data_IF_054410405277
#
_entry.id   IF_054410405277
#
_cell.length_a   1.000
_cell.length_b   1.000
_cell.length_c   1.000
_cell.angle_alpha   90.00
_cell.angle_beta   90.00
_cell.angle_gamma   90.00
#
_symmetry.space_group_name_H-M   'P 1'
#
loop_
_entity.id
_entity.type
_entity.pdbx_description
1 polymer ?
#
# COMPACT_ATOMS: atom_id res chain seq x y z
N UNK A 1 7.51 35.39 -49.67
CA UNK A 1 7.13 35.60 -48.09
C UNK A 1 6.49 34.55 -47.93
N UNK A 2 7.20 33.17 -47.22
CA UNK A 2 6.10 32.16 -46.57
C UNK A 2 6.67 31.89 -45.48
N UNK A 3 6.01 32.10 -44.02
CA UNK A 3 5.76 32.19 -42.97
C UNK A 3 6.47 30.57 -42.39
N UNK A 4 7.72 30.76 -41.49
CA UNK A 4 8.13 29.98 -40.54
C UNK A 4 7.24 30.19 -38.81
N UNK A 5 6.38 29.11 -38.97
CA UNK A 5 5.69 28.69 -37.90
C UNK A 5 5.66 27.91 -36.65
N UNK A 6 6.43 28.53 -36.16
CA UNK A 6 7.13 27.30 -34.85
C UNK A 6 6.06 26.18 -34.29
N UNK A 7 6.71 25.04 -34.23
CA UNK A 7 5.95 23.62 -33.63
C UNK A 7 6.27 23.91 -32.37
N UNK A 8 5.91 24.59 -31.23
CA UNK A 8 5.71 24.49 -29.82
C UNK A 8 5.56 23.14 -29.59
N UNK A 9 6.23 21.84 -29.13
CA UNK A 9 6.53 20.99 -28.59
C UNK A 9 6.12 20.89 -27.12
N UNK A 10 5.23 21.16 -26.79
CA UNK A 10 4.97 21.11 -25.24
C UNK A 10 4.98 19.76 -24.70
N UNK A 11 5.81 19.81 -23.42
CA UNK A 11 6.62 18.11 -23.45
C UNK A 11 5.02 17.04 -23.02
N UNK A 12 4.96 15.97 -23.77
CA UNK A 12 4.51 15.19 -24.30
C UNK A 12 4.57 14.47 -22.73
N UNK A 13 4.00 14.44 -21.67
CA UNK A 13 3.91 13.42 -20.27
C UNK A 13 4.15 12.02 -21.03
N UNK A 14 5.35 11.74 -21.27
CA UNK A 14 5.34 10.44 -21.33
C UNK A 14 4.61 9.33 -20.14
N UNK A 15 3.68 8.49 -20.49
CA UNK A 15 3.11 7.53 -20.10
C UNK A 15 4.00 6.55 -18.91
N UNK A 16 4.72 7.13 -17.64
CA UNK A 16 5.90 7.20 -17.15
C UNK A 16 5.41 5.87 -15.97
N UNK A 17 5.56 4.87 -15.18
CA UNK A 17 4.89 4.42 -13.99
C UNK A 17 4.91 5.05 -13.01
N UNK A 18 5.49 5.87 -12.89
CA UNK A 18 6.32 6.34 -11.48
C UNK A 18 5.12 7.45 -11.04
N UNK A 19 4.62 8.57 -12.61
CA UNK A 19 3.55 9.04 -12.83
C UNK A 19 1.93 9.21 -12.84
N UNK A 20 1.74 7.49 -12.88
CA UNK A 20 0.70 7.23 -13.26
C UNK A 20 -0.34 7.04 -11.80
N UNK A 21 -1.33 7.66 -11.91
CA UNK A 21 -2.13 7.80 -10.84
C UNK A 21 -2.87 6.67 -10.36
N UNK A 22 -3.01 6.37 -8.90
CA UNK A 22 -3.79 4.81 -8.19
C UNK A 22 -5.17 5.15 -9.17
N UNK A 23 -5.29 3.59 -9.32
CA UNK A 23 -6.26 3.41 -9.32
C UNK A 23 -7.63 3.22 -8.05
N UNK A 24 -9.17 2.50 -8.20
CA UNK A 24 -9.41 2.60 -7.09
C UNK A 24 -9.13 2.04 -5.94
N UNK A 25 -9.17 2.71 -4.95
CA UNK A 25 -9.01 2.32 -3.61
C UNK A 25 -9.63 1.10 -3.09
N UNK A 26 -9.13 0.06 -2.00
CA UNK A 26 -9.80 -1.22 -1.36
C UNK A 26 -11.57 -0.22 -1.07
N UNK A 27 -11.44 0.92 0.10
CA UNK A 27 -12.54 1.44 -0.24
C UNK A 27 -13.82 1.54 -1.04
N UNK A 28 -13.30 2.69 -1.86
CA UNK A 28 -14.16 3.12 -3.10
C UNK A 28 -14.73 1.88 -4.10
N UNK A 29 -13.79 0.96 -4.01
CA UNK A 29 -14.23 -0.79 -4.67
C UNK A 29 -15.12 -1.55 -3.79
N UNK A 30 -15.06 -1.20 -2.36
CA UNK A 30 -15.94 -2.18 -1.35
C UNK A 30 -17.57 -1.15 -1.31
N UNK A 31 -17.26 0.49 -1.49
CA UNK A 31 -18.48 1.42 -1.93
C UNK A 31 -19.19 1.11 -2.94
N UNK A 32 -18.61 0.33 -4.12
CA UNK A 32 -19.09 0.42 -5.47
C UNK A 32 -19.51 -1.11 -5.42
N UNK A 33 -18.76 -1.92 -5.06
CA UNK A 33 -18.85 -3.29 -5.30
C UNK A 33 -20.75 -3.74 -4.26
N UNK A 34 -20.91 -2.56 -3.35
CA UNK A 34 -22.21 -2.92 -2.45
C UNK A 34 -23.02 -2.11 -3.52
N UNK A 35 -22.97 -1.32 -4.10
CA UNK A 35 -23.63 -0.20 -4.69
C UNK A 35 -24.35 -1.38 -5.85
N UNK A 36 -23.27 -2.41 -6.79
CA UNK A 36 -23.50 -3.49 -7.65
C UNK A 36 -24.47 -4.54 -7.34
N UNK A 37 -24.20 -4.88 -5.87
CA UNK A 37 -25.18 -5.91 -4.83
C UNK A 37 -26.20 -5.46 -4.61
N UNK A 38 -26.11 -4.71 -4.54
CA UNK A 38 -28.10 -3.98 -4.81
C UNK A 38 -28.35 -4.10 -5.97
N UNK A 39 -27.74 -4.14 -7.34
CA UNK A 39 -28.60 -4.80 -8.24
C UNK A 39 -28.84 -6.15 -8.42
N UNK A 40 -28.61 -6.88 -7.91
CA UNK A 40 -28.39 -8.53 -8.00
C UNK A 40 -29.67 -8.73 -7.41
N UNK A 41 -30.46 -9.75 -8.77
CA UNK A 41 -31.85 -10.27 -8.28
C UNK A 41 -31.65 -10.62 -7.01
N UNK A 42 -32.85 -10.58 -5.81
CA UNK A 42 -33.49 -11.08 -4.46
C UNK A 42 -32.20 -11.46 -3.48
N UNK A 43 -31.04 -10.52 -3.38
CA UNK A 43 -30.27 -10.08 -2.86
C UNK A 43 -30.50 -9.48 -1.32
N UNK A 44 -31.42 -8.01 -1.89
CA UNK A 44 -31.74 -7.43 -0.59
C UNK A 44 -32.30 -8.07 0.35
N UNK A 45 -32.47 -9.21 0.90
CA UNK A 45 -32.77 -9.47 2.41
C UNK A 45 -31.63 -9.66 3.05
N UNK A 46 -29.95 -9.97 2.63
CA UNK A 46 -28.85 -10.09 2.76
C UNK A 46 -28.08 -8.79 2.72
N UNK A 47 -28.22 -7.59 2.00
CA UNK A 47 -28.17 -6.20 2.48
C UNK A 47 -28.42 -5.80 3.45
N UNK A 48 -30.19 -6.13 3.98
CA UNK A 48 -30.43 -5.82 5.25
C UNK A 48 -29.74 -6.42 6.36
N UNK A 49 -29.21 -7.67 6.23
CA UNK A 49 -29.16 -8.72 7.37
C UNK A 49 -27.42 -7.85 7.42
N UNK A 50 -27.15 -7.72 7.04
CA UNK A 50 -25.63 -6.82 6.38
C UNK A 50 -25.90 -5.51 7.14
N UNK A 51 -26.42 -4.79 7.07
CA UNK A 51 -26.97 -3.11 8.06
C UNK A 51 -27.75 -3.42 9.27
N UNK A 52 -28.41 -4.50 10.03
CA UNK A 52 -28.72 -4.70 11.27
C UNK A 52 -27.49 -5.00 11.65
N UNK A 53 -26.96 -5.27 11.75
CA UNK A 53 -25.81 -6.40 12.04
C UNK A 53 -24.54 -5.53 12.47
N UNK A 54 -24.69 -4.37 11.48
CA UNK A 54 -23.46 -3.27 11.48
C UNK A 54 -24.43 -2.56 12.49
N UNK A 55 -25.48 -2.11 12.17
CA UNK A 55 -26.22 -1.23 13.27
C UNK A 55 -26.25 -1.75 14.69
N UNK A 56 -26.11 -2.98 15.01
CA UNK A 56 -26.07 -3.93 15.76
C UNK A 56 -24.60 -3.22 16.72
N UNK A 57 -23.37 -4.05 15.96
CA UNK A 57 -22.29 -3.80 16.24
C UNK A 57 -21.65 -2.30 16.15
N UNK A 58 -22.36 -1.13 15.79
CA UNK A 58 -22.08 0.16 15.40
C UNK A 58 -21.09 0.40 14.57
N UNK A 59 -20.72 -0.52 13.81
CA UNK A 59 -19.99 -0.79 12.46
C UNK A 59 -20.50 0.31 11.42
N UNK A 60 -19.78 1.58 11.39
CA UNK A 60 -19.60 2.13 10.36
C UNK A 60 -18.92 2.47 9.07
N UNK A 61 -17.75 1.06 9.17
CA UNK A 61 -16.67 1.02 7.87
C UNK A 61 -17.69 -0.25 7.23
N UNK A 62 -17.49 0.86 5.58
CA UNK A 62 -17.64 -0.51 4.78
C UNK A 62 -17.04 -1.33 4.14
N UNK A 63 -15.22 -1.80 4.38
CA UNK A 63 -14.60 -2.11 3.87
C UNK A 63 -14.88 -3.77 5.44
N UNK A 64 -14.55 -3.00 6.66
CA UNK A 64 -15.17 -3.97 7.38
C UNK A 64 -16.58 -4.74 7.58
N UNK A 65 -17.60 -4.13 6.98
CA UNK A 65 -19.18 -4.30 7.12
C UNK A 65 -19.09 -5.70 5.80
N UNK A 66 -18.51 -4.99 4.75
CA UNK A 66 -18.44 -6.01 3.36
C UNK A 66 -17.46 -7.35 3.45
N UNK A 67 -16.18 -7.06 4.26
CA UNK A 67 -15.55 -8.18 4.58
C UNK A 67 -16.30 -9.27 5.63
N UNK A 68 -16.57 -9.15 6.66
CA UNK A 68 -17.55 -9.47 7.30
C UNK A 68 -18.64 -10.57 7.18
N UNK A 69 -19.44 -9.92 6.24
CA UNK A 69 -20.51 -9.96 5.49
C UNK A 69 -19.94 -10.96 4.37
N UNK A 70 -19.13 -10.76 3.91
CA UNK A 70 -18.42 -12.40 3.07
C UNK A 70 -18.23 -13.27 3.68
N UNK A 71 -17.56 -12.87 4.70
CA UNK A 71 -17.08 -14.16 5.12
C UNK A 71 -17.78 -15.21 5.69
N UNK A 72 -19.49 -14.81 6.19
CA UNK A 72 -20.72 -15.62 6.11
C UNK A 72 -20.64 -16.62 5.69
N UNK A 73 -20.45 -16.18 3.95
CA UNK A 73 -20.16 -17.42 2.76
C UNK A 73 -21.73 -17.95 2.26
N UNK A 74 -22.32 -17.51 2.87
CA UNK A 74 -23.79 -17.40 2.14
C UNK A 74 -24.16 -16.32 1.22
N UNK A 75 -23.65 -15.16 1.15
CA UNK A 75 -23.77 -14.00 0.38
C UNK A 75 -23.15 -14.76 -0.99
N UNK A 76 -21.97 -15.08 -1.24
CA UNK A 76 -21.20 -15.73 -2.26
C UNK A 76 -21.62 -16.60 -2.95
N UNK A 77 -22.51 -17.52 -2.30
CA UNK A 77 -23.42 -18.41 -2.74
C UNK A 77 -24.15 -18.03 -3.36
N UNK A 78 -25.40 -17.08 -2.58
CA UNK A 78 -26.43 -16.13 -3.49
C UNK A 78 -26.25 -15.53 -4.57
N UNK A 79 -24.78 -14.88 -4.57
CA UNK A 79 -24.52 -13.84 -6.02
C UNK A 79 -23.89 -14.81 -6.83
N UNK A 80 -23.56 -15.98 -7.01
CA UNK A 80 -23.43 -16.99 -7.92
C UNK A 80 -24.63 -17.24 -8.28
N UNK A 81 -25.53 -17.73 -7.40
CA UNK A 81 -26.91 -18.30 -7.81
C UNK A 81 -27.63 -17.34 -8.67
N UNK A 82 -27.50 -15.83 -8.31
CA UNK A 82 -28.17 -15.03 -9.47
C UNK A 82 -27.82 -15.01 -10.61
N UNK A 83 -27.10 -15.98 -11.17
CA UNK A 83 -26.39 -15.92 -12.40
C UNK A 83 -27.16 -17.00 -13.04
N UNK A 84 -28.26 -17.81 -12.10
CA UNK A 84 -29.17 -18.63 -12.48
C UNK A 84 -28.62 -19.88 -13.26
N UNK A 85 -27.68 -20.31 -12.41
CA UNK A 85 -26.67 -22.09 -12.63
C UNK A 85 -27.71 -22.86 -12.88
N UNK A 86 -26.89 -23.90 -13.84
CA UNK A 86 -27.71 -25.15 -13.88
C UNK A 86 -28.15 -26.26 -12.40
N UNK A 87 -26.68 -26.19 -11.53
CA UNK A 87 -27.14 -26.52 -10.39
C UNK A 87 -27.02 -25.64 -9.21
N UNK A 88 -27.75 -24.91 -8.21
CA UNK A 88 -28.15 -23.99 -7.64
C UNK A 88 -27.00 -24.71 -6.21
N UNK A 89 -25.97 -24.05 -5.59
CA UNK A 89 -25.09 -23.70 -4.39
C UNK A 89 -25.87 -23.40 -3.37
N UNK A 90 -26.06 -24.47 -2.33
CA UNK A 90 -26.46 -24.58 -1.43
C UNK A 90 -25.41 -25.47 -0.25
N UNK A 91 -25.78 -25.18 0.79
CA UNK A 91 -25.50 -26.48 1.98
C UNK A 91 -26.10 -26.98 2.60
N UNK A 92 -25.88 -28.14 2.40
CA UNK A 92 -26.57 -29.03 3.30
C UNK A 92 -26.65 -28.80 4.84
N UNK A 93 -27.02 -28.67 5.83
CA UNK A 93 -27.34 -28.27 7.11
C UNK A 93 -27.30 -29.63 7.77
N UNK A 94 -28.12 -30.47 7.33
CA UNK A 94 -27.90 -32.06 8.16
C UNK A 94 -26.72 -32.47 7.90
N UNK A 95 -25.67 -32.44 7.06
CA UNK A 95 -24.02 -33.03 7.28
C UNK A 95 -23.29 -31.97 7.40
N UNK A 96 -23.48 -31.02 7.32
CA UNK A 96 -22.01 -30.06 7.87
C UNK A 96 -22.61 -29.07 8.92
N UNK A 97 -21.34 -29.17 10.31
CA UNK A 97 -21.68 -28.61 11.11
C UNK A 97 -21.82 -27.15 11.13
N UNK A 98 -22.27 -26.60 12.22
CA UNK A 98 -23.10 -25.01 11.91
C UNK A 98 -21.18 -23.94 12.03
N UNK A 99 -20.75 -24.64 12.57
CA UNK A 99 -19.54 -23.35 13.07
C UNK A 99 -18.20 -23.74 11.80
N UNK A 100 -18.49 -25.00 10.49
CA UNK A 100 -18.20 -25.36 9.29
C UNK A 100 -18.77 -24.71 8.30
N UNK A 101 -19.96 -24.48 8.41
CA UNK A 101 -20.74 -24.28 7.11
C UNK A 101 -20.23 -23.15 6.53
N UNK A 102 -20.10 -21.84 6.82
CA UNK A 102 -19.45 -20.30 6.31
C UNK A 102 -18.61 -20.94 5.38
N UNK A 103 -17.35 -21.60 6.11
CA UNK A 103 -16.12 -21.71 5.49
C UNK A 103 -16.14 -23.09 3.70
N UNK A 104 -17.05 -23.88 4.42
CA UNK A 104 -17.95 -24.96 3.14
C UNK A 104 -18.85 -24.24 2.49
N UNK A 105 -19.50 -23.08 2.33
CA UNK A 105 -20.24 -22.08 1.43
C UNK A 105 -19.19 -21.46 0.66
N UNK A 106 -17.87 -20.77 1.49
CA UNK A 106 -17.02 -19.72 0.85
C UNK A 106 -16.51 -21.40 -0.05
N UNK A 107 -15.97 -22.25 0.07
CA UNK A 107 -15.35 -23.62 -0.83
C UNK A 107 -16.25 -24.13 -2.15
N UNK A 108 -17.41 -24.09 -1.98
CA UNK A 108 -18.68 -24.30 -3.02
C UNK A 108 -18.64 -23.52 -3.96
N UNK A 109 -18.64 -21.88 -3.46
CA UNK A 109 -18.28 -20.74 -4.53
C UNK A 109 -17.31 -20.97 -5.18
N UNK A 110 -16.10 -21.06 -4.79
CA UNK A 110 -14.73 -21.25 -5.06
C UNK A 110 -14.89 -22.04 -6.01
N UNK A 111 -15.31 -23.15 -5.79
CA UNK A 111 -15.44 -24.89 -6.88
C UNK A 111 -16.03 -24.19 -8.18
N UNK A 112 -17.98 -24.00 -7.89
CA UNK A 112 -18.06 -23.40 -8.81
C UNK A 112 -17.96 -22.43 -9.92
N UNK A 113 -16.98 -21.30 -9.20
CA UNK A 113 -16.37 -20.46 -10.18
C UNK A 113 -15.04 -20.66 -10.78
N UNK A 114 -14.66 -21.92 -10.83
CA UNK A 114 -13.33 -22.27 -11.37
C UNK A 114 -13.96 -23.33 -11.94
N UNK A 115 -15.27 -24.44 -12.18
CA UNK A 115 -15.66 -25.64 -13.03
C UNK A 115 -16.82 -24.81 -13.65
N UNK A 116 -17.80 -23.63 -13.79
CA UNK A 116 -18.45 -23.44 -14.41
C UNK A 116 -18.33 -22.22 -14.82
N UNK A 117 -17.81 -21.21 -14.82
CA UNK A 117 -17.37 -19.73 -14.93
C UNK A 117 -16.51 -19.83 -15.61
N UNK A 118 -15.65 -21.32 -15.63
CA UNK A 118 -14.06 -20.58 -16.10
C UNK A 118 -13.09 -20.02 -15.37
N UNK A 119 -12.92 -19.43 -14.13
CA UNK A 119 -12.00 -18.59 -13.77
C UNK A 119 -10.59 -19.37 -13.97
N UNK A 120 -9.54 -18.49 -14.57
CA UNK A 120 -8.60 -19.07 -13.77
C UNK A 120 -7.62 -19.61 -12.86
N UNK A 121 -7.40 -20.50 -12.47
CA UNK A 121 -7.08 -20.52 -10.74
C UNK A 121 -6.11 -19.50 -10.75
N UNK A 122 -5.05 -19.04 -11.41
CA UNK A 122 -4.31 -17.80 -10.74
C UNK A 122 -4.86 -16.33 -10.31
N UNK A 123 -6.42 -16.87 -10.74
CA UNK A 123 -7.43 -15.08 -10.36
C UNK A 123 -8.15 -15.66 -9.37
N UNK A 124 -8.23 -16.51 -8.76
CA UNK A 124 -9.14 -16.89 -7.48
C UNK A 124 -8.54 -16.86 -6.12
N UNK A 125 -9.11 -16.23 -5.23
CA UNK A 125 -8.69 -15.84 -3.74
C UNK A 125 -9.05 -17.57 -3.16
N UNK A 126 -7.83 -17.74 -2.23
CA UNK A 126 -7.63 -18.69 -1.22
C UNK A 126 -8.48 -18.27 -0.21
N UNK A 127 -9.05 -19.59 0.50
CA UNK A 127 -10.16 -19.39 1.55
C UNK A 127 -8.69 -18.97 2.44
N UNK A 128 -7.96 -18.48 3.05
CA UNK A 128 -7.06 -18.14 3.83
C UNK A 128 -7.01 -16.41 3.45
N UNK A 129 -7.31 -16.12 2.05
CA UNK A 129 -7.73 -14.46 1.41
C UNK A 129 -9.10 -14.00 2.10
N UNK A 130 -9.47 -14.75 2.54
CA UNK A 130 -11.39 -14.27 3.13
C UNK A 130 -11.13 -14.07 4.15
N UNK A 131 -10.57 -15.58 4.94
CA UNK A 131 -10.68 -15.85 6.33
C UNK A 131 -9.21 -15.16 7.35
N UNK A 132 -8.71 -14.54 6.49
CA UNK A 132 -7.82 -14.03 6.73
C UNK A 132 -8.17 -12.37 7.38
N UNK A 133 -6.70 -11.58 7.78
CA UNK A 133 -6.72 -10.32 8.44
C UNK A 133 -5.94 -9.62 6.97
N UNK A 134 -5.40 -9.82 6.24
CA UNK A 134 -4.40 -9.14 5.47
C UNK A 134 -5.74 -8.57 4.25
N UNK A 135 -5.35 -7.28 3.93
CA UNK A 135 -6.00 -6.17 2.77
C UNK A 135 -5.43 -6.85 1.41
N UNK A 136 -4.70 -7.43 1.24
CA UNK A 136 -4.57 -8.23 -0.31
C UNK A 136 -4.91 -9.14 -0.35
N UNK A 137 -5.45 -10.26 0.73
CA UNK A 137 -6.49 -11.20 0.35
C UNK A 137 -7.30 -10.88 -0.08
N UNK A 138 -8.15 -9.71 0.41
CA UNK A 138 -9.70 -9.40 0.56
C UNK A 138 -9.82 -8.49 -0.75
N UNK A 139 -8.46 -7.60 -1.20
CA UNK A 139 -8.52 -7.33 -2.48
C UNK A 139 -8.73 -8.07 -3.67
N UNK A 140 -8.02 -9.39 -3.80
CA UNK A 140 -8.89 -10.70 -4.32
C UNK A 140 -10.02 -11.37 -4.24
N UNK A 141 -10.61 -11.21 -3.09
CA UNK A 141 -11.98 -11.62 -2.35
C UNK A 141 -12.73 -10.51 -3.79
N UNK A 142 -12.34 -9.34 -3.22
CA UNK A 142 -13.68 -7.56 -4.28
C UNK A 142 -13.37 -7.97 -5.74
N UNK A 143 -12.59 -8.00 -6.28
CA UNK A 143 -12.08 -8.23 -8.07
C UNK A 143 -12.70 -9.54 -8.45
N UNK A 144 -12.97 -11.00 -7.53
CA UNK A 144 -13.38 -12.38 -7.95
C UNK A 144 -14.81 -12.24 -7.73
N UNK A 145 -15.35 -11.25 -6.63
CA UNK A 145 -16.71 -10.96 -6.64
C UNK A 145 -17.36 -10.25 -7.90
N UNK A 146 -16.41 -8.79 -7.92
CA UNK A 146 -16.79 -8.20 -9.52
C UNK A 146 -17.08 -8.73 -10.63
N UNK A 147 -16.02 -9.58 -11.09
CA UNK A 147 -15.52 -10.48 -11.58
C UNK A 147 -16.81 -11.22 -12.64
N UNK A 148 -17.53 -11.72 -10.93
CA UNK A 148 -18.78 -12.40 -11.09
C UNK A 148 -20.24 -11.51 -11.80
N UNK A 149 -20.32 -10.34 -10.94
CA UNK A 149 -21.45 -9.52 -11.10
C UNK A 149 -21.18 -9.06 -12.80
N UNK A 150 -19.83 -9.31 -13.15
CA UNK A 150 -19.31 -8.35 -15.24
C UNK A 150 -20.50 -9.67 -15.61
N UNK A 151 -20.15 -10.78 -15.55
CA UNK A 151 -20.69 -11.94 -15.88
C UNK A 151 -22.27 -11.75 -15.99
N UNK A 152 -22.83 -11.60 -14.54
CA UNK A 152 -24.25 -11.19 -14.65
C UNK A 152 -24.64 -9.97 -15.17
N UNK A 153 -23.65 -9.13 -15.46
CA UNK A 153 -24.03 -7.53 -16.27
C UNK A 153 -24.10 -7.79 -17.38
N UNK A 154 -23.36 -8.46 -18.25
CA UNK A 154 -23.53 -9.40 -19.72
C UNK A 154 -24.04 -9.75 -19.82
N UNK A 155 -24.59 -10.77 -18.70
CA UNK A 155 -25.99 -11.87 -19.34
C UNK A 155 -27.32 -10.73 -19.26
N UNK A 156 -27.27 -9.79 -19.01
CA UNK A 156 -28.53 -8.59 -18.74
C UNK A 156 -29.15 -9.31 -17.14
N UNK A 157 -28.52 -9.46 -16.56
CA UNK A 157 -29.53 -10.31 -15.11
C UNK A 157 -29.63 -9.50 -13.81
N UNK A 158 -28.59 -8.06 -14.34
CA UNK A 158 -28.42 -7.27 -13.05
C UNK A 158 -30.02 -5.89 -13.40
N UNK A 159 -30.63 -6.25 -11.85
CA UNK A 159 -31.40 -5.01 -11.97
C UNK A 159 -30.93 -3.34 -12.52
N UNK A 160 -30.72 -2.97 -13.47
CA UNK A 160 -30.78 -1.39 -13.81
C UNK A 160 -31.81 -0.67 -12.75
N UNK A 161 -30.94 0.43 -12.06
CA UNK A 161 -31.93 1.35 -11.28
C UNK A 161 -32.80 2.02 -12.35
N UNK A 162 -33.91 1.67 -11.99
CA UNK A 162 -34.96 2.80 -13.03
C UNK A 162 -34.54 4.20 -12.59
N UNK A 163 -34.11 4.75 -14.54
CA UNK A 163 -33.25 6.12 -14.70
C UNK A 163 -34.50 6.97 -14.30
N UNK A 164 -35.11 7.62 -12.89
CA UNK A 164 -35.76 8.92 -12.37
C UNK A 164 -35.16 9.46 -11.38
N UNK A 165 -34.25 8.67 -10.98
CA UNK A 165 -33.16 9.78 -9.58
C UNK A 165 -31.97 10.68 -10.96
N UNK A 166 -32.62 12.12 -11.16
CA UNK A 166 -31.41 12.65 -11.78
C UNK A 166 -30.42 12.52 -10.84
N UNK A 167 -28.98 12.16 -11.79
CA UNK A 167 -27.80 12.75 -11.06
C UNK A 167 -27.62 14.13 -10.83
N UNK A 168 -26.99 14.37 -8.90
CA UNK A 168 -27.17 15.65 -8.91
C UNK A 168 -25.86 16.18 -10.08
N UNK A 169 -27.02 17.07 -10.52
CA UNK A 169 -25.97 18.13 -11.31
C UNK A 169 -24.42 18.39 -10.23
N UNK A 170 -22.99 17.87 -10.82
CA UNK A 170 -21.60 18.61 -10.45
C UNK A 170 -22.31 19.90 -10.78
N UNK A 171 -22.53 20.75 -9.82
CA UNK A 171 -22.03 22.18 -9.94
C UNK A 171 -20.66 22.39 -9.15
N UNK A 172 -20.07 23.21 -10.18
CA UNK A 172 -19.11 23.47 -10.03
C UNK A 172 -18.53 23.93 -8.50
N UNK A 173 -19.00 23.64 -7.56
CA UNK A 173 -18.72 24.30 -6.13
C UNK A 173 -17.02 24.63 -5.61
N UNK A 174 -16.29 25.74 -5.88
CA UNK A 174 -15.68 25.94 -5.55
C UNK A 174 -14.94 25.26 -4.37
N UNK A 175 -14.01 24.09 -4.77
CA UNK A 175 -13.46 23.46 -3.08
C UNK A 175 -12.65 24.81 -2.36
N UNK A 176 -13.44 24.79 -1.03
CA UNK A 176 -12.35 25.44 -0.09
C UNK A 176 -11.10 24.79 0.38
N UNK A 177 -10.00 25.84 1.10
CA UNK A 177 -8.59 25.18 0.67
C UNK A 177 -8.66 24.03 1.61
N UNK A 178 -9.34 24.20 2.50
CA UNK A 178 -9.84 22.95 3.58
C UNK A 178 -9.62 21.31 2.69
N UNK A 179 -10.76 21.60 2.06
CA UNK A 179 -11.19 20.62 1.21
C UNK A 179 -10.02 20.36 -0.20
N UNK A 180 -9.48 20.67 -0.72
CA UNK A 180 -8.53 21.24 -1.56
C UNK A 180 -7.46 20.28 -0.89
N UNK A 181 -6.73 20.78 0.26
CA UNK A 181 -5.49 19.95 1.07
C UNK A 181 -6.11 18.13 1.26
N UNK A 182 -7.40 18.04 2.06
CA UNK A 182 -8.05 16.62 2.16
C UNK A 182 -7.82 15.65 1.38
N UNK A 183 -8.42 16.97 -0.12
CA UNK A 183 -8.45 15.91 -1.74
C UNK A 183 -7.28 15.34 -1.84
N UNK A 184 -6.41 16.08 -2.00
CA UNK A 184 -4.57 16.10 -2.05
C UNK A 184 -4.55 15.00 -1.56
N UNK A 185 -4.54 15.30 -0.31
CA UNK A 185 -4.35 14.15 1.17
C UNK A 185 -4.67 12.46 0.53
N UNK A 186 -6.05 12.49 0.25
CA UNK A 186 -6.70 11.29 -0.37
C UNK A 186 -5.87 10.81 -1.67
N UNK A 187 -5.62 11.68 -2.98
CA UNK A 187 -5.02 11.25 -3.83
C UNK A 187 -3.89 10.93 -3.77
N UNK A 188 -3.20 11.86 -3.42
CA UNK A 188 -1.72 11.02 -3.19
C UNK A 188 -1.12 9.68 -2.03
N UNK A 189 -2.05 9.70 -1.23
CA UNK A 189 -2.25 8.48 -0.60
C UNK A 189 -2.69 7.37 -1.79
N UNK A 190 -3.62 7.62 -2.05
CA UNK A 190 -3.77 6.54 -3.12
C UNK A 190 -2.80 6.21 -4.30
N UNK A 191 -2.43 7.32 -4.46
CA UNK A 191 -1.46 6.73 -5.65
C UNK A 191 0.04 6.36 -4.96
N UNK A 192 0.24 6.48 -3.75
CA UNK A 192 1.43 6.43 -2.91
C UNK A 192 0.92 4.48 -2.65
N UNK A 193 0.19 3.99 -1.83
CA UNK A 193 -0.56 3.13 -2.12
C UNK A 193 -0.47 2.25 -3.58
N UNK A 194 -1.12 2.45 -4.57
CA UNK A 194 -0.82 2.23 -5.51
C UNK A 194 1.06 2.19 -6.59
N UNK A 195 1.80 2.57 -5.51
CA UNK A 195 3.04 2.49 -6.12
C UNK A 195 3.79 1.31 -5.21
N UNK A 196 3.23 1.23 -4.00
CA UNK A 196 3.73 -0.09 -3.02
C UNK A 196 3.12 -1.42 -3.79
N UNK A 197 1.58 -0.90 -4.19
CA UNK A 197 1.49 -2.28 -5.17
C UNK A 197 2.08 -3.10 -6.23
N UNK A 198 2.66 -1.93 -7.17
CA UNK A 198 3.76 -2.33 -7.80
C UNK A 198 4.55 -2.78 -7.24
N UNK A 199 5.26 -1.92 -6.55
CA UNK A 199 6.74 -2.81 -5.80
C UNK A 199 6.82 -4.17 -5.46
N UNK A 200 5.29 -4.45 -4.79
CA UNK A 200 5.29 -6.50 -4.59
C UNK A 200 4.38 -7.03 -5.68
N UNK A 201 4.46 -5.98 -6.33
CA UNK A 201 4.01 -7.26 -7.92
C UNK A 201 5.29 -7.41 -8.58
N UNK A 202 6.36 -6.86 -8.96
CA UNK A 202 7.66 -6.81 -8.70
C UNK A 202 8.39 -8.09 -7.74
N UNK A 203 7.90 -7.59 -6.65
CA UNK A 203 8.89 -8.47 -6.00
C UNK A 203 8.10 -10.09 -6.54
N UNK A 204 6.89 -10.48 -6.32
CA UNK A 204 6.13 -11.48 -6.55
C UNK A 204 6.71 -12.02 -7.92
N UNK A 205 6.63 -11.36 -8.90
CA UNK A 205 7.44 -12.07 -10.15
C UNK A 205 8.51 -12.02 -10.48
N UNK A 206 9.68 -11.52 -9.66
CA UNK A 206 10.73 -12.04 -9.48
C UNK A 206 11.37 -13.18 -8.79
N UNK A 207 10.67 -13.38 -7.62
CA UNK A 207 10.35 -14.75 -6.74
C UNK A 207 9.48 -15.93 -7.89
N UNK A 208 8.92 -15.79 -8.14
CA UNK A 208 8.24 -16.80 -9.33
C UNK A 208 9.01 -17.31 -10.39
N UNK A 209 9.57 -16.30 -11.22
CA UNK A 209 10.58 -16.88 -12.32
C UNK A 209 12.07 -16.99 -11.83
N UNK A 210 12.32 -17.15 -10.36
CA UNK A 210 13.43 -17.95 -9.39
C UNK A 210 14.58 -16.56 -10.10
N UNK A 211 14.42 -15.44 -10.22
CA UNK A 211 15.43 -14.20 -10.76
C UNK A 211 16.06 -13.66 -9.88
N UNK A 212 15.35 -13.50 -8.30
CA UNK A 212 15.65 -13.46 -7.02
C UNK A 212 15.27 -14.65 -6.03
N UNK A 213 16.09 -14.88 -4.92
CA UNK A 213 15.81 -15.48 -4.34
C UNK A 213 16.01 -15.40 -2.57
N UNK A 214 15.68 -16.00 -1.81
CA UNK A 214 15.43 -15.79 -0.54
C UNK A 214 16.03 -14.28 -0.06
N UNK A 215 17.51 -15.02 0.28
CA UNK A 215 17.98 -13.47 0.47
C UNK A 215 18.54 -12.16 0.00
N UNK A 216 18.90 -12.35 -1.15
CA UNK A 216 18.65 -11.18 -2.08
C UNK A 216 17.28 -10.92 -2.30
N UNK A 217 15.88 -11.16 -2.26
CA UNK A 217 14.85 -10.69 -2.05
C UNK A 217 14.87 -9.88 -0.77
N UNK A 218 15.24 -10.93 -0.03
CA UNK A 218 14.84 -10.00 1.48
C UNK A 218 15.70 -8.51 1.57
N UNK A 219 17.29 -8.96 1.25
CA UNK A 219 17.53 -7.51 1.11
C UNK A 219 16.94 -6.25 0.57
N UNK A 220 16.25 -6.67 -0.88
CA UNK A 220 15.91 -5.74 -1.17
C UNK A 220 14.91 -5.24 -0.67
N UNK A 221 13.73 -6.31 -0.56
CA UNK A 221 12.10 -5.71 -0.22
C UNK A 221 11.91 -5.81 1.31
N UNK A 222 12.94 -6.41 2.03
CA UNK A 222 12.35 -6.64 3.68
C UNK A 222 11.15 -6.76 3.91
N UNK A 223 10.63 -5.93 4.59
CA UNK A 223 9.23 -5.52 5.23
C UNK A 223 8.21 -4.72 4.23
N UNK A 224 8.65 -4.51 3.35
CA UNK A 224 7.71 -4.28 1.99
C UNK A 224 6.01 -4.51 2.48
N UNK A 225 5.65 -5.83 2.46
CA UNK A 225 4.57 -6.61 3.06
C UNK A 225 3.14 -5.76 3.88
N UNK A 226 4.31 -5.80 5.45
CA UNK A 226 4.32 -4.98 6.16
C UNK A 226 3.72 -3.39 5.83
N UNK A 227 4.73 -2.64 4.87
CA UNK A 227 4.25 -1.22 4.48
C UNK A 227 3.47 -1.30 3.76
N UNK A 228 3.08 -1.74 2.70
CA UNK A 228 1.89 -1.91 1.75
C UNK A 228 0.54 -2.38 2.91
N UNK A 229 0.65 -3.20 3.36
CA UNK A 229 -0.75 -3.75 4.37
C UNK A 229 -0.99 -2.33 5.27
N UNK A 230 -0.14 -1.72 5.97
CA UNK A 230 -0.14 -0.47 6.39
C UNK A 230 -0.89 1.09 5.55
N UNK A 231 -0.52 1.17 4.61
CA UNK A 231 -0.45 2.00 4.00
C UNK A 231 -1.95 1.48 3.01
N UNK A 232 -2.51 0.60 3.50
CA UNK A 232 -3.92 0.40 2.36
C UNK A 232 -4.78 0.63 3.34
N UNK A 233 -4.41 0.25 4.80
CA UNK A 233 -5.32 0.33 5.90
C UNK A 233 -5.45 1.13 6.47
N UNK A 234 -4.21 2.28 6.50
CA UNK A 234 -4.17 3.80 6.43
C UNK A 234 -5.30 4.74 5.53
N UNK A 235 -4.88 4.22 4.77
CA UNK A 235 -5.70 5.07 3.16
C UNK A 235 -7.43 4.97 3.55
N UNK A 236 -7.93 3.30 4.04
CA UNK A 236 -8.73 3.05 4.38
C UNK A 236 -9.63 4.03 5.37
N UNK A 237 -8.81 3.93 6.45
CA UNK A 237 -8.99 4.64 7.49
C UNK A 237 -8.90 6.34 7.07
N UNK A 238 -8.18 6.71 6.28
CA UNK A 238 -8.44 8.40 5.83
C UNK A 238 -9.71 8.67 5.32
N UNK A 239 -10.00 7.13 4.17
CA UNK A 239 -11.46 7.67 3.29
C UNK A 239 -12.26 7.29 4.39
N UNK A 240 -12.82 6.42 5.12
CA UNK A 240 -13.43 7.03 6.29
C UNK A 240 -14.09 7.90 6.67
N UNK A 241 -12.87 8.40 7.58
CA UNK A 241 -12.70 9.80 8.21
C UNK A 241 -12.96 10.94 7.03
N UNK A 242 -12.63 10.84 6.35
CA UNK A 242 -13.16 11.74 5.30
C UNK A 242 -14.82 11.98 4.49
N UNK A 243 -15.33 10.62 4.87
CA UNK A 243 -16.77 10.51 4.63
C UNK A 243 -17.76 10.58 5.90
N UNK A 244 -16.78 10.86 6.69
CA UNK A 244 -17.63 12.08 8.25
C UNK A 244 -18.06 13.26 7.73
N UNK A 245 -19.18 14.12 8.19
CA UNK A 245 -19.40 15.35 8.54
C UNK A 245 -18.46 15.69 9.17
N UNK A 246 -17.98 17.09 8.20
CA UNK A 246 -16.86 17.80 8.60
C UNK A 246 -16.83 18.44 10.55
N UNK A 247 -18.05 18.58 10.67
CA UNK A 247 -17.66 18.87 12.31
C UNK A 247 -17.48 17.71 13.21
N UNK A 248 -17.25 16.13 12.37
CA UNK A 248 -16.37 14.94 13.33
C UNK A 248 -15.37 14.63 12.80
N UNK A 249 -15.00 15.42 11.97
CA UNK A 249 -13.50 15.49 11.70
C UNK A 249 -12.36 15.78 11.73
N UNK A 250 -11.83 14.90 13.28
CA UNK A 250 -10.35 15.06 14.01
C UNK A 250 -9.32 14.27 12.90
N UNK A 251 -8.81 14.88 12.18
CA UNK A 251 -7.46 14.35 11.07
C UNK A 251 -6.04 14.46 11.95
N UNK A 252 -6.10 15.23 13.42
CA UNK A 252 -4.87 15.14 14.26
C UNK A 252 -4.99 13.70 14.96
N UNK A 253 -5.84 13.62 15.54
CA UNK A 253 -6.31 11.85 15.93
C UNK A 253 -6.28 10.40 15.10
N UNK A 254 -6.50 11.04 13.63
CA UNK A 254 -5.74 9.33 13.38
C UNK A 254 -4.57 9.64 12.92
N UNK A 255 -3.98 10.58 12.79
CA UNK A 255 -2.29 10.35 12.59
C UNK A 255 -1.51 10.00 14.03
N UNK A 256 -2.14 10.28 14.98
CA UNK A 256 -1.95 10.04 16.64
C UNK A 256 -2.10 8.62 17.01
N UNK A 257 -3.45 7.57 16.46
CA UNK A 257 -3.48 6.24 16.47
C UNK A 257 -2.79 5.26 15.56
N UNK A 258 -2.08 5.73 15.03
CA UNK A 258 -1.08 5.45 13.83
C UNK A 258 0.00 5.16 13.97
N UNK A 259 0.69 6.08 15.18
CA UNK A 259 2.28 5.91 15.80
C UNK A 259 2.93 5.21 15.41
N UNK A 260 2.49 3.82 16.37
CA UNK A 260 3.29 2.44 16.37
C UNK A 260 3.43 1.82 15.16
N UNK A 261 2.48 2.49 14.11
CA UNK A 261 2.07 1.73 12.44
C UNK A 261 3.69 2.39 11.95
N UNK A 262 3.76 3.56 11.94
CA UNK A 262 4.67 4.49 11.36
C UNK A 262 6.06 3.90 11.67
N UNK A 263 6.21 3.71 12.94
CA UNK A 263 7.40 3.02 12.80
C UNK A 263 7.84 1.82 12.00
N UNK A 264 6.96 0.98 11.11
CA UNK A 264 7.46 0.04 10.89
C UNK A 264 8.36 0.38 9.14
N UNK A 265 8.54 1.69 8.99
CA UNK A 265 8.87 2.15 8.01
C UNK A 265 10.47 2.80 8.51
N UNK A 266 10.88 2.35 9.76
CA UNK A 266 12.42 2.90 10.15
C UNK A 266 13.40 1.82 9.57
N UNK A 267 12.90 0.43 9.78
CA UNK A 267 13.71 -0.43 9.38
C UNK A 267 13.93 -0.23 7.69
N UNK A 268 12.78 -0.59 6.77
CA UNK A 268 12.64 -0.04 5.20
C UNK A 268 14.08 0.58 4.69
N UNK A 269 13.48 2.40 5.59
CA UNK A 269 13.98 3.72 5.03
C UNK A 269 15.85 3.20 5.20
N UNK A 270 16.00 2.86 6.67
CA UNK A 270 17.58 2.20 6.56
C UNK A 270 17.73 1.56 6.02
N UNK A 271 17.32 0.38 5.38
CA UNK A 271 17.83 -0.73 4.51
C UNK A 271 18.14 -0.33 3.14
N UNK A 272 18.19 0.96 2.51
CA UNK A 272 17.79 1.43 1.89
C UNK A 272 19.32 1.56 0.65
N UNK A 273 20.60 1.91 1.31
CA UNK A 273 22.35 1.38 1.14
C UNK A 273 22.15 -0.04 0.25
N UNK A 274 21.65 -0.68 1.42
CA UNK A 274 22.01 -1.95 1.47
C UNK A 274 21.11 -2.90 0.05
N UNK A 275 19.76 -2.16 -0.18
CA UNK A 275 18.65 -2.62 -1.16
C UNK A 275 19.52 -2.10 -2.47
N UNK A 276 20.07 -0.61 -2.86
CA UNK A 276 20.53 -0.37 -3.46
C UNK A 276 21.87 -0.95 -4.10
N UNK A 277 22.97 -1.63 -3.47
CA UNK A 277 23.87 -2.58 -3.18
C UNK A 277 23.48 -3.72 -4.49
N UNK A 278 22.47 -4.22 -3.75
CA UNK A 278 21.75 -5.69 -3.80
C UNK A 278 21.46 -5.66 -5.39
N UNK A 279 20.51 -4.81 -5.57
CA UNK A 279 19.40 -4.06 -6.65
C UNK A 279 20.69 -4.00 -8.18
N UNK A 280 21.70 -3.39 -7.22
CA UNK A 280 22.87 -3.06 -8.43
C UNK A 280 23.63 -4.62 -9.03
N UNK A 281 23.84 -5.45 -7.53
CA UNK A 281 24.89 -6.23 -8.32
C UNK A 281 23.78 -7.40 -9.10
N UNK A 282 22.19 -7.64 -8.63
CA UNK A 282 21.45 -8.73 -9.39
C UNK A 282 20.56 -7.74 -10.34
N UNK A 283 20.99 -6.96 -10.91
CA UNK A 283 19.87 -6.25 -11.85
C UNK A 283 19.67 -6.65 -12.78
N UNK A 284 21.27 -7.23 -13.70
CA UNK A 284 20.67 -7.84 -15.14
C UNK A 284 18.96 -9.11 -14.59
N UNK A 285 19.62 -9.99 -13.85
CA UNK A 285 18.49 -10.75 -13.27
C UNK A 285 16.60 -10.08 -13.31
N UNK A 286 17.30 -9.12 -12.23
CA UNK A 286 15.87 -8.10 -11.58
C UNK A 286 15.46 -7.50 -13.08
N UNK A 287 15.96 -7.02 -14.30
CA UNK A 287 15.45 -6.29 -15.85
C UNK A 287 15.25 -7.55 -16.41
N UNK A 288 15.46 -8.87 -16.36
CA UNK A 288 15.44 -9.96 -17.38
C UNK A 288 14.07 -10.47 -17.24
N UNK A 289 13.14 -10.38 -15.70
CA UNK A 289 11.66 -11.08 -15.54
C UNK A 289 11.10 -10.87 -15.31
N UNK A 290 10.27 -9.53 -15.68
CA UNK A 290 9.31 -8.72 -15.85
C UNK A 290 8.38 -9.24 -17.02
N UNK A 291 7.50 -9.82 -17.02
CA UNK A 291 6.95 -9.89 -18.21
C UNK A 291 5.69 -8.64 -19.22
N UNK A 292 5.62 -8.20 -17.47
CA UNK A 292 4.32 -7.07 -17.77
C UNK A 292 5.09 -5.62 -18.33
N UNK A 293 4.68 -4.63 -19.08
CA UNK A 293 4.57 -3.68 -19.60
C UNK A 293 5.21 -2.84 -18.55
N UNK A 294 4.43 -2.58 -17.33
CA UNK A 294 4.66 -1.98 -16.49
C UNK A 294 5.28 -1.97 -16.08
N UNK A 295 6.07 -3.56 -15.36
CA UNK A 295 6.91 -3.73 -14.41
C UNK A 295 7.98 -3.57 -15.49
N UNK A 296 8.23 -3.93 -16.75
CA UNK A 296 9.32 -3.52 -17.32
C UNK A 296 9.83 -2.15 -17.31
N UNK A 297 8.53 -1.00 -17.49
CA UNK A 297 9.08 0.46 -17.46
C UNK A 297 9.69 0.49 -15.76
N UNK A 298 9.01 -0.16 -14.91
CA UNK A 298 9.40 -0.27 -13.30
C UNK A 298 11.58 -0.18 -13.27
N UNK A 299 11.37 -1.69 -14.14
CA UNK A 299 13.11 -1.91 -14.12
C UNK A 299 13.60 -1.65 -15.32
N UNK A 300 13.25 -0.40 -15.54
CA UNK A 300 14.02 -0.08 -17.39
C UNK A 300 15.66 0.81 -17.07
N UNK A 301 15.67 1.23 -15.65
CA UNK A 301 16.80 1.82 -15.11
C UNK A 301 16.25 1.96 -13.61
N UNK A 302 17.83 1.45 -13.43
CA UNK A 302 17.82 0.98 -11.67
C UNK A 302 17.75 2.76 -11.22
N UNK A 303 17.83 3.50 -11.38
CA UNK A 303 17.37 4.91 -11.22
C UNK A 303 15.74 5.03 -10.93
N UNK A 304 14.95 4.99 -11.96
CA UNK A 304 13.35 4.11 -12.04
C UNK A 304 12.93 3.59 -10.66
N UNK A 305 13.62 2.17 -10.81
CA UNK A 305 13.30 1.23 -9.52
C UNK A 305 13.98 1.88 -8.08
N UNK A 306 14.71 2.48 -8.16
CA UNK A 306 14.94 3.54 -6.87
C UNK A 306 13.97 4.37 -6.52
N UNK A 307 13.48 5.35 -7.58
CA UNK A 307 12.65 6.25 -6.97
C UNK A 307 11.15 5.77 -6.69
N UNK A 308 10.81 4.12 -7.10
CA UNK A 308 10.24 3.55 -5.89
C UNK A 308 10.48 3.03 -4.51
N UNK A 309 11.77 2.64 -4.36
CA UNK A 309 11.79 2.75 -3.21
C UNK A 309 12.52 3.65 -2.12
N UNK A 310 12.43 4.68 -2.45
CA UNK A 310 12.55 5.95 -1.82
C UNK A 310 11.22 6.81 -1.15
N UNK A 311 9.98 6.35 -2.34
CA UNK A 311 8.40 6.92 -1.72
C UNK A 311 7.72 6.47 -0.16
N UNK A 312 8.54 5.75 0.39
CA UNK A 312 7.82 6.01 1.75
C UNK A 312 8.24 6.80 2.72
N UNK A 313 10.04 6.67 2.57
CA UNK A 313 10.13 8.07 2.84
C UNK A 313 9.75 9.20 2.69
N UNK A 314 9.74 9.33 1.39
CA UNK A 314 9.51 10.82 0.96
C UNK A 314 7.67 11.00 1.29
N UNK A 315 6.89 9.80 1.01
CA UNK A 315 5.40 10.22 1.83
C UNK A 315 5.64 10.39 3.26
N UNK A 316 6.16 9.79 4.21
CA UNK A 316 6.54 10.10 5.42
C UNK A 316 7.12 11.67 5.63
N UNK A 317 8.00 12.14 5.12
CA UNK A 317 8.27 13.76 4.73
C UNK A 317 7.13 14.63 4.48
N UNK A 318 6.06 13.60 3.71
CA UNK A 318 5.09 15.40 3.02
C UNK A 318 3.72 15.26 4.23
N UNK A 319 3.71 14.09 5.00
CA UNK A 319 2.57 14.41 6.57
C UNK A 319 2.49 15.90 6.92
N UNK A 320 3.49 15.76 7.27
CA UNK A 320 3.88 17.21 8.52
C UNK A 320 3.17 18.47 7.40
N UNK A 321 4.18 18.59 6.19
CA UNK A 321 3.56 19.49 5.56
C UNK A 321 1.84 19.56 5.41
N UNK A 322 1.70 18.85 5.08
CA UNK A 322 -0.23 18.90 4.84
C UNK A 322 -0.79 18.67 6.23
N UNK A 323 -0.10 18.25 7.23
CA UNK A 323 -1.01 18.58 8.36
C UNK A 323 -1.05 20.11 8.97
N UNK A 324 0.25 20.32 8.62
CA UNK A 324 0.52 21.94 9.20
C UNK A 324 0.10 23.09 8.00
N UNK A 325 -0.40 22.58 6.99
CA UNK A 325 -1.29 23.46 5.58
C UNK A 325 -3.05 23.07 6.33
N UNK A 326 -3.07 21.81 6.85
CA UNK A 326 -4.54 21.41 7.07
C UNK A 326 -4.95 22.56 8.20
N UNK A 327 -3.81 22.58 9.58
CA UNK A 327 -4.18 23.48 10.66
C UNK A 327 -4.47 24.61 10.31
N UNK A 328 -3.73 24.88 9.56
CA UNK A 328 -4.38 26.81 9.46
C UNK A 328 -5.24 27.22 8.66
N UNK A 329 -6.08 25.89 8.29
CA UNK A 329 -7.66 25.98 7.94
C UNK A 329 -8.62 25.52 9.18
N UNK A 330 -8.09 25.02 10.30
CA UNK A 330 -9.35 24.89 11.14
C UNK A 330 -8.75 26.03 12.60
N UNK A 331 -10.47 26.45 13.29
CA UNK A 331 -10.48 27.56 13.95
C UNK A 331 -10.44 26.66 15.47
N UNK A 332 -11.28 25.70 15.12
CA UNK A 332 -11.15 25.11 16.63
C UNK A 332 -10.07 24.44 17.74
N UNK A 333 -9.45 25.16 18.71
CA UNK A 333 -8.10 25.08 19.30
C UNK A 333 -7.76 23.32 19.94
N UNK A 334 -8.64 22.68 20.23
CA UNK A 334 -8.49 21.55 20.46
C UNK A 334 -8.07 20.75 18.81
N UNK A 335 -8.83 20.68 18.08
CA UNK A 335 -8.64 19.48 17.07
C UNK A 335 -6.60 20.21 16.33
N UNK A 336 -6.82 21.53 16.75
CA UNK A 336 -5.05 22.40 16.19
C UNK A 336 -4.33 21.76 17.28
N UNK A 337 -4.45 21.43 18.21
CA UNK A 337 -3.97 21.06 19.30
C UNK A 337 -3.47 19.31 18.62
N UNK A 338 -4.52 18.53 18.58
CA UNK A 338 -4.54 17.40 18.39
C UNK A 338 -3.46 17.33 16.42
N UNK A 339 -3.75 18.18 15.61
CA UNK A 339 -2.44 18.15 14.93
C UNK A 339 -1.33 18.75 14.99
N UNK A 340 -1.24 19.27 16.03
CA UNK A 340 0.33 19.67 16.26
C UNK A 340 0.99 18.55 16.84
N UNK A 341 0.07 17.60 17.76
CA UNK A 341 0.78 16.49 18.64
C UNK A 341 0.89 15.66 17.00
N UNK A 342 0.23 15.56 16.08
CA UNK A 342 0.20 14.48 14.76
C UNK A 342 1.47 14.59 13.90
N UNK A 343 2.09 16.28 13.98
CA UNK A 343 2.97 16.59 13.49
C UNK A 343 4.25 16.26 13.93
N UNK A 344 4.24 16.30 15.49
CA UNK A 344 4.99 15.87 16.19
C UNK A 344 5.53 14.12 16.54
N UNK A 345 4.62 13.39 16.24
CA UNK A 345 4.67 11.98 15.96
C UNK A 345 5.36 11.73 14.95
N UNK A 346 4.87 12.04 13.66
CA UNK A 346 5.68 11.87 12.23
C UNK A 346 6.85 12.71 12.42
N UNK A 347 7.10 13.39 13.07
CA UNK A 347 8.85 14.02 13.22
C UNK A 347 9.57 13.22 13.75
N UNK A 348 8.81 12.44 14.82
CA UNK A 348 9.87 11.42 16.10
C UNK A 348 9.75 10.42 15.29
N UNK A 349 9.56 9.78 14.45
CA UNK A 349 9.37 8.84 13.28
C UNK A 349 10.34 9.20 12.14
N UNK A 350 10.06 10.39 11.62
CA UNK A 350 11.18 10.13 10.67
C UNK A 350 12.61 10.95 11.06
N UNK A 351 12.94 11.20 12.60
CA UNK A 351 14.17 11.50 13.43
C UNK A 351 14.65 10.06 13.93
N UNK A 352 13.53 9.28 13.81
CA UNK A 352 13.94 7.86 14.34
C UNK A 352 14.39 7.06 13.21
N UNK A 353 13.83 7.17 11.71
CA UNK A 353 14.19 6.69 10.88
C UNK A 353 16.03 6.98 10.18
N UNK A 354 15.69 8.29 10.16
CA UNK A 354 17.42 9.33 10.15
C UNK A 354 18.39 8.40 11.13
N UNK A 355 18.34 8.29 11.90
CA UNK A 355 18.90 7.97 13.30
C UNK A 355 19.50 6.48 12.67
N UNK A 356 18.13 5.22 12.38
CA UNK A 356 18.65 4.64 12.01
C UNK A 356 19.51 4.02 10.70
N UNK A 357 19.17 4.98 9.41
CA UNK A 357 20.12 5.42 8.18
C UNK A 357 21.54 5.62 8.49
N UNK A 358 21.73 6.62 9.98
CA UNK A 358 22.91 6.99 10.53
C UNK A 358 24.34 5.61 10.88
N UNK A 359 23.20 5.15 11.99
CA UNK A 359 23.49 3.84 12.08
C UNK A 359 23.34 2.98 11.33
N UNK A 360 22.93 2.60 10.38
CA UNK A 360 23.36 1.48 9.08
C UNK A 360 24.50 1.68 8.29
N UNK A 361 24.67 2.75 7.75
CA UNK A 361 25.61 3.65 7.28
C UNK A 361 27.47 3.28 8.62
N UNK A 362 27.29 3.54 9.72
CA UNK A 362 27.82 3.56 10.81
C UNK A 362 28.59 1.77 11.00
N UNK A 363 27.58 1.28 10.78
CA UNK A 363 27.48 -0.28 10.80
C UNK A 363 28.14 -1.18 9.49
N UNK A 364 27.76 -0.16 8.15
CA UNK A 364 28.79 -0.59 6.64
C UNK A 364 30.01 -0.15 7.10
N UNK A 365 30.51 1.10 6.99
CA UNK A 365 31.95 1.19 7.18
C UNK A 365 32.71 0.94 8.18
N UNK A 366 32.24 0.45 9.52
CA UNK A 366 32.97 -0.46 9.94
C UNK A 366 33.46 -1.54 9.65
N UNK A 367 32.48 -2.40 8.58
CA UNK A 367 32.65 -3.95 8.31
C UNK A 367 33.57 -3.64 7.17
N UNK A 368 33.38 -2.54 6.53
CA UNK A 368 34.66 -2.17 5.30
C UNK A 368 35.74 -1.84 6.20
N UNK A 369 35.50 -1.32 7.55
CA UNK A 369 37.56 -1.07 7.92
C UNK A 369 37.84 -2.71 8.16
N UNK A 370 37.01 -3.36 9.03
CA UNK A 370 37.14 -4.98 9.04
C UNK A 370 38.21 -5.04 8.70
N UNK A 371 37.51 -5.09 7.29
CA UNK A 371 37.91 -6.18 5.91
C UNK A 371 39.27 -5.63 5.12
N UNK A 372 39.39 -4.10 5.58
CA UNK A 372 40.69 -3.31 5.07
C UNK A 372 42.13 -3.21 5.54
N UNK A 373 41.53 -3.64 6.94
CA UNK A 373 42.65 -3.90 7.64
C UNK A 373 43.67 -5.38 7.93
N UNK A 374 44.53 -5.71 7.25
CA UNK A 374 44.98 -7.21 7.72
C UNK A 374 45.68 -7.21 8.66
N UNK A 375 46.34 -6.41 9.63
CA UNK A 375 46.68 -7.12 10.73
C UNK A 375 46.16 -5.70 11.85
N UNK A 376 45.14 -6.15 12.61
CA UNK A 376 45.04 -5.34 13.81
C UNK A 376 45.86 -5.16 15.31
N UNK A 377 47.07 -6.05 15.24
CA UNK A 377 48.09 -6.20 16.28
C UNK A 377 46.93 -6.13 17.34
N UNK A 378 46.41 -7.77 17.51
CA UNK A 378 46.05 -8.26 18.39
C UNK A 378 44.93 -7.15 18.99
N UNK A 379 44.06 -6.50 18.28
CA UNK A 379 43.27 -5.93 18.60
C UNK A 379 41.87 -6.11 18.10
N UNK A 380 40.88 -6.60 19.07
CA UNK A 380 39.45 -6.97 18.63
C UNK A 380 38.51 -6.11 18.33
N UNK A 381 37.85 -5.68 17.13
CA UNK A 381 37.42 -4.26 16.51
C UNK A 381 36.43 -3.98 17.52
N UNK A 382 35.58 -5.63 17.67
CA UNK A 382 34.32 -5.70 17.98
C UNK A 382 34.22 -5.38 19.75
N UNK A 383 35.18 -5.18 20.32
CA UNK A 383 35.37 -4.38 21.78
C UNK A 383 35.56 -3.19 22.25
N UNK A 384 35.92 -2.65 21.03
CA UNK A 384 35.86 -1.16 20.73
C UNK A 384 34.23 -0.46 21.33
N UNK A 385 33.15 -1.00 20.59
CA UNK A 385 31.67 -0.86 21.01
C UNK A 385 31.53 -0.01 19.32
N UNK A 386 30.67 0.84 19.61
CA UNK A 386 29.68 1.33 18.35
C UNK A 386 30.82 2.18 17.52
N UNK A 387 30.73 2.27 16.09
CA UNK A 387 31.46 3.21 15.91
C UNK A 387 30.52 4.69 15.31
N UNK A 388 31.33 5.76 15.87
CA UNK A 388 30.41 6.92 16.35
C UNK A 388 30.78 7.82 15.32
N UNK A 389 32.23 8.21 14.27
CA UNK A 389 32.31 8.63 13.19
C UNK A 389 33.66 7.95 12.44
N UNK A 390 33.33 8.26 10.96
CA UNK A 390 34.97 7.89 10.56
C UNK A 390 34.70 8.93 9.45
N UNK A 391 36.16 9.05 9.05
CA UNK A 391 36.32 10.26 7.97
C UNK A 391 38.24 10.33 7.05
N UNK A 392 38.18 10.79 6.50
CA UNK A 392 39.33 10.46 5.73
C UNK A 392 40.16 12.12 6.23
N UNK A 393 41.41 11.91 7.21
CA UNK A 393 41.88 13.37 7.77
C UNK A 393 43.37 13.31 7.41
N UNK A 394 43.99 14.65 6.91
CA UNK A 394 45.60 14.82 6.92
C UNK A 394 46.31 14.98 8.07
N UNK A 395 47.14 13.59 8.03
CA UNK A 395 48.15 13.86 9.30
C UNK A 395 49.25 14.50 9.00
N UNK A 396 49.65 15.35 10.06
CA UNK A 396 50.86 16.04 9.96
C UNK A 396 51.42 15.69 10.95
N UNK A 397 52.79 14.91 10.35
CA UNK A 397 53.68 14.13 11.39
C UNK A 397 54.65 15.44 11.85
N UNK A 398 54.57 15.75 12.94
CA UNK A 398 55.12 16.29 13.81
C UNK A 398 56.97 16.17 13.57
N UNK A 399 57.08 17.45 12.57
CA UNK A 399 59.22 16.81 12.53
C UNK A 399 59.60 16.96 13.77
N UNK A 400 60.41 15.27 13.68
CA UNK A 400 60.91 14.94 14.83
C UNK A 400 62.44 15.82 14.49
N UNK A 401 62.42 17.11 15.11
CA UNK A 401 63.40 18.10 15.10
C UNK A 401 64.71 16.98 15.56
N UNK A 402 65.55 16.71 14.71
CA UNK A 402 66.75 16.28 14.72
C UNK A 402 67.64 16.73 16.23
N UNK A 403 67.34 15.56 16.69
CA UNK A 403 68.90 15.22 17.78
C UNK A 403 70.49 15.42 16.70
N UNK A 404 71.17 16.50 16.30
CA UNK A 404 72.09 16.48 15.80
C UNK A 404 73.12 17.05 16.56
N UNK A 405 73.88 16.07 17.64
CA UNK A 405 75.32 16.56 18.12
C UNK A 405 75.70 17.83 17.49
N UNK A 406 76.09 18.80 18.32
CA UNK A 406 76.71 20.14 18.55
C UNK A 406 77.25 20.58 19.48
N UNK A 407 78.50 19.86 20.22
CA UNK A 407 79.84 19.81 21.00
C UNK A 407 79.52 20.63 22.32
#
# INVERSE_FOLDING_TARGET
MADTAGLNGGPIAEDNIINRRGGESIYQSCVNLKNRLAQVPNFEPYLKEMEEEDSTLGNTDPVASLWNYLRNGYPLLAIYNASCPSEILEIDTAKVPENRRPKAATFKFLQAALQELAFPQQDCFLITDLYGENTIGFTKVIKMVNRVLDILEMQGQLIRPDVTTAAPEKGTVKLTKREHILKELLETERDYAHHLQNLQALKKELEETGALTGDASHQIFLNLNNILDFAQRFLIRIEQHYALPEEKQNWGEVFIQHEEAFRQYEPFIANQMRCDATCMKEWEKIRGAPRSLDLQQMVAQPATLNGFFVKPFQRLTKYPLMLSELRKQIEDPDLQADLTRAIDVIQSVLDSANNAIDKEHLATAFRELDERVDDWKALRIDTFGELLRFGTFTVIKGDNGKDSERE
#
